data_IF_483493288036
#
_entry.id   IF_483493288036
#
_cell.length_a   1.000
_cell.length_b   1.000
_cell.length_c   1.000
_cell.angle_alpha   90.00
_cell.angle_beta   90.00
_cell.angle_gamma   90.00
#
_symmetry.space_group_name_H-M   'P 1'
#
loop_
_entity.id
_entity.type
_entity.pdbx_description
1 polymer ?
#
# COMPACT_ATOMS: atom_id res chain seq x y z
N UNK A 1 -8.75 -30.98 17.38
CA UNK A 1 -9.15 -29.75 17.15
C UNK A 1 -7.95 -28.50 17.70
N UNK A 2 -7.47 -28.11 16.91
CA UNK A 2 -6.41 -26.99 17.40
C UNK A 2 -6.94 -25.58 17.49
N UNK A 3 -6.69 -24.71 18.61
CA UNK A 3 -7.28 -24.02 18.95
C UNK A 3 -6.62 -22.71 18.65
N UNK A 4 -5.27 -23.11 18.37
CA UNK A 4 -4.83 -21.83 18.40
C UNK A 4 -4.30 -21.66 16.58
N UNK A 5 -5.14 -22.58 15.52
CA UNK A 5 -5.28 -22.34 14.56
C UNK A 5 -6.33 -21.80 14.00
N UNK A 6 -7.47 -22.42 14.64
CA UNK A 6 -8.51 -22.07 14.28
C UNK A 6 -9.37 -20.22 14.95
N UNK A 7 -8.08 -20.00 16.08
CA UNK A 7 -8.02 -18.35 16.41
C UNK A 7 -7.15 -17.83 15.43
N UNK A 8 -6.00 -18.29 14.82
CA UNK A 8 -5.69 -17.55 13.52
C UNK A 8 -6.47 -17.42 12.65
N UNK A 9 -7.02 -18.62 11.91
CA UNK A 9 -7.99 -18.27 10.48
C UNK A 9 -8.81 -17.13 11.20
N UNK A 10 -9.21 -17.49 11.95
CA UNK A 10 -10.61 -16.16 12.28
C UNK A 10 -10.27 -14.84 12.15
N UNK A 11 -9.00 -14.52 12.65
CA UNK A 11 -8.28 -13.05 12.61
C UNK A 11 -7.55 -13.11 11.52
N UNK A 12 -7.61 -13.72 10.70
CA UNK A 12 -6.85 -13.61 9.12
C UNK A 12 -8.33 -13.29 8.03
N UNK A 13 -9.42 -14.15 8.60
CA UNK A 13 -10.46 -14.04 7.93
C UNK A 13 -11.32 -12.80 8.29
N UNK A 14 -11.33 -12.17 9.44
CA UNK A 14 -11.92 -11.00 9.77
C UNK A 14 -11.08 -9.75 9.02
N UNK A 15 -9.68 -10.11 9.03
CA UNK A 15 -9.14 -8.63 8.15
C UNK A 15 -8.93 -8.77 6.78
N UNK A 16 -9.02 -9.51 5.79
CA UNK A 16 -9.65 -9.85 4.44
C UNK A 16 -10.98 -9.85 4.30
N UNK A 17 -12.11 -9.89 5.12
CA UNK A 17 -13.04 -9.23 5.13
C UNK A 17 -13.35 -7.31 5.49
N UNK A 18 -12.55 -7.12 6.02
CA UNK A 18 -12.42 -5.48 6.83
C UNK A 18 -12.08 -4.96 5.44
N UNK A 19 -10.94 -5.42 4.91
CA UNK A 19 -10.48 -4.94 3.56
C UNK A 19 -10.82 -4.88 2.72
N UNK A 20 -11.16 -6.02 2.04
CA UNK A 20 -12.40 -5.71 0.85
C UNK A 20 -13.91 -4.91 1.12
N UNK A 21 -14.33 -4.62 2.43
CA UNK A 21 -15.35 -3.76 2.57
C UNK A 21 -14.80 -2.52 2.80
N UNK A 22 -13.42 -2.44 3.25
CA UNK A 22 -13.13 -0.96 3.00
C UNK A 22 -12.76 -0.22 1.81
N UNK A 23 -12.30 -1.22 1.02
CA UNK A 23 -12.20 -0.59 -0.36
C UNK A 23 -13.42 -0.17 -1.52
N UNK A 24 -14.70 -1.09 -0.98
CA UNK A 24 -16.08 -0.71 -1.68
C UNK A 24 -16.51 -0.03 -1.14
N UNK A 25 -16.71 0.12 0.40
CA UNK A 25 -17.96 0.74 1.55
C UNK A 25 -16.94 2.05 2.41
N UNK A 26 -16.01 1.98 2.08
CA UNK A 26 -15.35 2.92 2.88
C UNK A 26 -14.71 2.53 4.55
N UNK A 27 -14.01 3.33 5.28
CA UNK A 27 -13.62 2.84 6.19
C UNK A 27 -15.01 2.73 7.49
N UNK A 28 -16.25 3.72 7.44
CA UNK A 28 -16.81 3.72 8.00
C UNK A 28 -17.62 2.64 8.26
N UNK A 29 -17.42 1.48 7.27
CA UNK A 29 -18.43 -0.01 7.70
C UNK A 29 -18.90 -0.26 8.74
N UNK A 30 -20.18 -0.86 8.79
CA UNK A 30 -19.96 -1.66 10.45
C UNK A 30 -19.02 -2.77 10.61
N UNK A 31 -18.85 -2.63 12.22
CA UNK A 31 -18.18 -3.83 12.86
C UNK A 31 -18.82 -5.42 12.39
N UNK A 32 -19.95 -5.09 13.26
CA UNK A 32 -21.35 -5.74 12.59
C UNK A 32 -21.14 -6.71 10.98
N UNK A 33 -21.22 -5.62 9.90
CA UNK A 33 -20.87 -5.56 8.73
C UNK A 33 -20.12 -7.06 8.32
N UNK A 34 -18.71 -6.38 9.06
CA UNK A 34 -17.65 -7.04 8.90
C UNK A 34 -17.43 -8.65 9.80
N UNK A 35 -18.10 -8.63 10.32
CA UNK A 35 -18.56 -9.86 11.01
C UNK A 35 -18.98 -10.95 10.45
N UNK A 36 -20.27 -10.48 9.55
CA UNK A 36 -21.02 -10.95 8.73
C UNK A 36 -20.50 -11.75 7.83
N UNK A 37 -19.53 -10.69 6.94
CA UNK A 37 -18.92 -11.19 5.84
C UNK A 37 -17.50 -12.12 5.99
N UNK A 38 -16.78 -11.64 7.15
CA UNK A 38 -16.00 -12.82 7.75
C UNK A 38 -16.73 -14.07 7.96
N UNK A 39 -18.01 -14.59 8.14
CA UNK A 39 -18.78 -15.48 8.37
C UNK A 39 -18.29 -15.95 9.83
N UNK A 40 -18.00 -14.52 10.91
CA UNK A 40 -18.02 -14.68 12.65
C UNK A 40 -18.87 -14.37 13.24
N UNK A 41 -19.04 -14.63 14.67
CA UNK A 41 -20.14 -13.68 15.62
C UNK A 41 -19.47 -12.70 15.66
N UNK A 42 -20.45 -11.70 16.09
CA UNK A 42 -20.32 -10.08 16.39
C UNK A 42 -18.94 -10.28 17.99
N UNK A 43 -19.08 -11.00 18.67
CA UNK A 43 -18.80 -11.61 20.15
C UNK A 43 -17.19 -12.03 19.69
N UNK A 44 -16.84 -12.69 18.75
CA UNK A 44 -15.30 -13.41 18.04
C UNK A 44 -14.73 -12.08 17.78
N UNK A 45 -15.56 -11.30 17.01
CA UNK A 45 -14.57 -10.39 15.96
C UNK A 45 -14.49 -9.05 17.44
N UNK A 46 -15.25 -8.91 18.01
CA UNK A 46 -14.80 -8.22 19.26
C UNK A 46 -14.16 -8.32 19.95
N UNK A 47 -14.05 -9.77 20.26
CA UNK A 47 -12.76 -10.05 21.36
C UNK A 47 -11.33 -9.73 20.06
N UNK A 48 -11.33 -10.11 19.42
CA UNK A 48 -10.17 -10.02 18.40
C UNK A 48 -9.78 -8.55 18.36
N UNK A 49 -10.80 -7.77 17.95
CA UNK A 49 -10.52 -6.02 17.63
C UNK A 49 -11.70 -5.10 18.93
N UNK A 50 -11.25 -5.21 19.71
CA UNK A 50 -12.24 -4.64 20.68
C UNK A 50 -12.16 -3.17 20.41
N UNK A 51 -11.73 -2.49 19.39
CA UNK A 51 -12.01 -1.14 18.73
C UNK A 51 -12.10 -1.40 17.25
N UNK A 52 -12.80 -0.52 16.93
CA UNK A 52 -12.73 -0.44 15.09
C UNK A 52 -10.51 0.29 14.54
N UNK A 53 -10.02 0.72 15.33
CA UNK A 53 -9.25 1.52 15.09
C UNK A 53 -7.72 0.11 15.23
N UNK A 54 -8.05 -0.54 15.93
CA UNK A 54 -7.31 -1.79 16.52
C UNK A 54 -7.65 -3.19 14.93
N UNK A 55 -8.62 -3.08 14.66
CA UNK A 55 -9.24 -3.86 13.30
C UNK A 55 -8.26 -2.59 12.31
N UNK A 56 -8.38 -1.67 11.93
CA UNK A 56 -7.41 -0.90 10.56
C UNK A 56 -6.04 -1.03 10.79
N UNK A 57 -5.78 -0.74 12.06
CA UNK A 57 -4.09 -1.23 12.17
C UNK A 57 -3.77 -2.49 11.75
N UNK A 58 -4.49 -3.58 11.92
CA UNK A 58 -4.33 -4.96 11.47
C UNK A 58 -4.42 -4.84 9.92
N UNK A 59 -5.11 -4.22 9.40
CA UNK A 59 -5.55 -4.00 7.79
C UNK A 59 -3.85 -4.02 7.46
N UNK A 60 -3.81 -2.42 7.66
CA UNK A 60 -2.85 -1.60 7.22
C UNK A 60 -1.61 -2.23 7.29
N UNK A 61 -1.14 -2.86 8.53
CA UNK A 61 -0.34 -3.96 8.82
C UNK A 61 0.16 -4.92 7.97
N UNK A 62 -1.04 -5.77 7.66
CA UNK A 62 -1.45 -6.36 6.28
C UNK A 62 -0.85 -6.21 4.74
N UNK A 63 -1.54 -4.73 4.64
CA UNK A 63 -0.79 -3.94 3.62
C UNK A 63 0.43 -3.69 3.31
N UNK A 64 1.04 -3.24 4.52
CA UNK A 64 2.31 -2.77 4.63
C UNK A 64 3.48 -3.92 4.51
N UNK A 65 2.90 -5.11 4.98
CA UNK A 65 3.53 -5.99 4.98
C UNK A 65 3.66 -6.73 3.25
N UNK A 66 2.84 -6.68 2.61
CA UNK A 66 2.74 -6.99 1.10
C UNK A 66 3.64 -5.76 0.50
N UNK A 67 3.55 -4.42 0.72
CA UNK A 67 4.20 -4.01 -0.34
C UNK A 67 5.93 -4.19 0.36
N UNK A 68 5.96 -4.36 1.51
CA UNK A 68 7.26 -4.57 2.03
C UNK A 68 8.46 -5.81 0.93
N UNK A 69 7.50 -6.56 1.00
CA UNK A 69 7.86 -7.72 0.20
C UNK A 69 8.01 -7.77 -0.95
N UNK A 70 7.05 -6.62 -1.80
CA UNK A 70 7.60 -6.35 -3.07
C UNK A 70 8.45 -4.74 -3.64
N UNK A 71 9.10 -3.89 -1.94
CA UNK A 71 9.94 -3.24 -2.16
C UNK A 71 11.05 -4.28 -2.70
N UNK A 72 11.47 -4.95 -1.39
CA UNK A 72 12.50 -6.22 -1.20
C UNK A 72 12.64 -7.00 -2.65
N UNK A 73 11.69 -7.56 -3.33
CA UNK A 73 11.89 -8.32 -4.42
C UNK A 73 12.26 -7.56 -5.59
N UNK A 74 11.50 -6.15 -5.73
CA UNK A 74 12.32 -5.19 -6.86
C UNK A 74 13.79 -4.60 -6.31
N UNK A 75 14.10 -4.77 -4.98
CA UNK A 75 15.49 -4.53 -5.03
C UNK A 75 16.75 -5.70 -5.05
N UNK A 76 16.38 -6.82 -5.83
CA UNK A 76 16.82 -7.91 -6.08
C UNK A 76 16.82 -8.33 -7.47
N UNK A 77 15.75 -7.48 -8.15
CA UNK A 77 15.46 -7.56 -9.63
C UNK A 77 16.80 -6.88 -10.39
N UNK A 78 17.02 -7.59 -11.70
CA UNK A 78 17.92 -7.41 -12.48
C UNK A 78 18.13 -5.88 -13.34
N UNK A 79 17.35 -5.52 -13.28
CA UNK A 79 16.91 -4.01 -13.50
C UNK A 79 16.47 -3.13 -12.90
N UNK A 80 17.18 -2.40 -11.97
CA UNK A 80 16.66 -1.62 -10.97
C UNK A 80 15.69 -1.01 -10.93
N UNK A 81 15.60 0.11 -12.07
CA UNK A 81 14.76 1.08 -12.82
C UNK A 81 13.98 0.58 -13.28
N UNK A 82 13.42 -0.80 -14.22
CA UNK A 82 11.81 -0.75 -14.50
C UNK A 82 11.55 -1.57 -13.18
N UNK A 83 12.17 -2.24 -12.33
CA UNK A 83 11.80 -2.82 -11.04
C UNK A 83 11.05 -1.64 -10.18
N UNK A 84 11.66 -0.81 -10.21
CA UNK A 84 11.12 0.79 -9.53
C UNK A 84 9.88 1.36 -10.00
N UNK A 85 9.89 1.14 -11.15
CA UNK A 85 9.01 1.75 -12.31
C UNK A 85 7.64 0.90 -12.02
N UNK A 86 8.07 -0.55 -11.89
CA UNK A 86 6.58 -1.27 -11.99
C UNK A 86 6.11 -1.18 -10.61
N UNK A 87 6.92 -1.27 -9.25
CA UNK A 87 6.34 -1.01 -8.28
C UNK A 87 5.12 0.37 -8.07
N UNK A 88 5.92 1.40 -8.13
CA UNK A 88 5.61 2.57 -8.45
C UNK A 88 4.21 2.37 -9.17
N UNK A 89 3.99 1.80 -10.67
CA UNK A 89 2.90 2.01 -11.00
C UNK A 89 1.90 1.05 -9.98
N UNK A 90 2.26 -0.02 -9.57
CA UNK A 90 1.14 -0.99 -8.58
C UNK A 90 0.59 -0.60 -7.78
N UNK A 91 1.72 0.20 -6.75
CA UNK A 91 1.07 1.32 -6.12
C UNK A 91 0.30 2.64 -6.50
N UNK A 92 0.24 3.15 -7.55
CA UNK A 92 -0.32 4.13 -8.41
C UNK A 92 -1.96 3.66 -8.28
N UNK A 93 -1.53 2.42 -9.19
CA UNK A 93 -3.08 1.40 -9.61
C UNK A 93 -3.90 1.14 -8.50
N UNK A 94 -2.74 0.70 -7.75
CA UNK A 94 -3.95 0.46 -6.04
C UNK A 94 -4.11 1.60 -5.48
N UNK A 95 -3.73 2.53 -5.51
CA UNK A 95 -4.46 3.65 -4.72
C UNK A 95 -5.66 4.47 -5.85
N UNK A 96 -5.65 4.11 -7.12
CA UNK A 96 -7.05 4.75 -7.95
C UNK A 96 -7.65 3.89 -8.12
N UNK A 97 -7.81 2.06 -7.37
CA UNK A 97 -8.25 1.40 -7.80
C UNK A 97 -9.70 1.24 -6.28
N UNK A 98 -8.59 1.21 -5.31
CA UNK A 98 -8.91 0.71 -3.71
C UNK A 98 -9.12 2.35 -3.22
N UNK A 99 -9.43 3.25 -3.66
CA UNK A 99 -9.34 4.64 -3.48
C UNK A 99 -8.84 5.24 -2.19
N UNK A 100 -10.08 5.84 -0.81
CA UNK A 100 -9.66 6.26 0.45
C UNK A 100 -9.14 4.52 1.14
N UNK A 101 -9.06 4.26 1.27
CA UNK A 101 -8.04 3.16 2.00
C UNK A 101 -6.40 2.84 1.83
N UNK A 102 -6.69 2.53 0.36
CA UNK A 102 -4.94 2.50 -0.03
C UNK A 102 -4.10 4.00 0.24
N UNK A 103 -4.94 5.46 -0.22
CA UNK A 103 -4.70 6.45 0.02
C UNK A 103 -4.60 6.36 1.32
N UNK A 104 -5.16 6.47 2.57
CA UNK A 104 -4.81 6.41 4.01
C UNK A 104 -3.81 5.48 4.34
N UNK A 105 -3.68 4.46 3.67
CA UNK A 105 -2.57 3.75 3.90
C UNK A 105 -1.20 4.04 3.57
N UNK A 106 -1.39 4.51 2.67
CA UNK A 106 0.00 5.09 2.17
C UNK A 106 0.22 6.74 3.16
N UNK A 107 -0.68 7.28 3.23
CA UNK A 107 -0.63 9.09 3.89
C UNK A 107 0.06 8.30 5.43
N UNK A 108 -0.65 7.37 5.85
CA UNK A 108 -0.25 7.06 7.30
C UNK A 108 0.65 6.55 7.63
N UNK A 109 1.29 5.84 6.58
CA UNK A 109 2.81 5.58 6.48
C UNK A 109 4.03 6.72 5.95
N UNK A 110 3.34 7.38 5.20
CA UNK A 110 4.53 8.66 4.74
C UNK A 110 4.63 9.77 5.90
N UNK A 111 3.50 9.96 6.42
CA UNK A 111 3.19 11.16 6.95
C UNK A 111 3.25 10.75 8.70
N UNK A 112 2.90 9.60 9.30
CA UNK A 112 2.63 8.39 10.40
C UNK A 112 4.05 8.69 11.23
N UNK A 113 3.39 8.86 12.81
CA UNK A 113 4.72 8.00 13.40
C UNK A 113 4.87 6.96 13.54
N UNK A 114 3.56 6.32 13.30
CA UNK A 114 3.27 4.57 14.22
C UNK A 114 4.16 4.01 13.65
N UNK A 115 4.79 3.58 12.05
CA UNK A 115 5.65 3.01 11.35
C UNK A 115 6.79 3.08 11.52
N UNK A 116 7.71 3.90 12.10
CA UNK A 116 8.96 4.93 12.05
C UNK A 116 9.90 3.83 11.26
N UNK A 117 10.24 2.91 12.00
CA UNK A 117 11.34 1.69 11.60
C UNK A 117 11.31 0.95 10.31
N UNK A 118 9.98 0.92 10.47
CA UNK A 118 9.19 0.36 8.55
C UNK A 118 9.43 1.27 7.73
N UNK A 119 8.96 2.48 7.98
CA UNK A 119 9.27 3.87 6.67
C UNK A 119 11.21 4.06 6.99
N UNK A 120 11.51 4.13 7.69
CA UNK A 120 12.99 3.70 7.66
C UNK A 120 13.54 2.96 6.47
N UNK A 121 13.53 1.64 6.84
CA UNK A 121 13.58 0.82 6.31
C UNK A 121 13.05 0.60 4.67
N UNK A 122 12.21 1.40 4.26
CA UNK A 122 11.56 1.12 2.97
C UNK A 122 11.77 2.09 2.25
N UNK A 123 12.33 3.03 3.05
CA UNK A 123 13.41 4.41 2.29
C UNK A 123 14.86 3.78 2.12
N UNK A 124 15.14 3.68 2.70
CA UNK A 124 16.42 3.09 2.53
C UNK A 124 16.81 2.23 1.48
N UNK A 125 15.48 1.03 1.23
CA UNK A 125 15.46 0.35 0.58
C UNK A 125 15.14 0.60 -0.73
N UNK A 126 14.03 1.71 -1.26
CA UNK A 126 14.05 2.50 -2.35
C UNK A 126 15.13 3.46 -2.52
N UNK A 127 15.59 3.80 -2.18
CA UNK A 127 17.21 4.67 -2.09
C UNK A 127 17.84 4.04 -2.62
N UNK A 128 18.46 2.67 -2.03
CA UNK A 128 19.30 1.49 -2.64
C UNK A 128 18.69 1.29 -3.95
N UNK A 129 17.64 1.21 -4.61
CA UNK A 129 17.10 0.77 -5.53
C UNK A 129 17.28 2.11 -7.20
N UNK A 130 17.15 2.94 -6.71
CA UNK A 130 17.82 4.00 -6.90
C UNK A 130 18.79 4.25 -7.63
N UNK A 131 19.58 4.15 -6.33
CA UNK A 131 21.12 4.26 -6.61
C UNK A 131 21.75 3.41 -7.03
N UNK A 132 21.29 2.00 -7.44
CA UNK A 132 22.00 0.96 -8.43
C UNK A 132 21.17 1.37 -10.24
N UNK A 133 19.90 2.07 -10.25
CA UNK A 133 19.70 2.40 -11.53
C UNK A 133 20.30 3.38 -12.08
N UNK A 134 21.18 4.40 -11.24
CA UNK A 134 22.10 5.82 -11.80
C UNK A 134 22.94 5.00 -11.73
N UNK A 135 23.63 3.87 -10.89
CA UNK A 135 25.09 3.07 -11.39
C UNK A 135 24.89 2.70 -12.90
N UNK A 136 24.01 2.07 -12.74
CA UNK A 136 24.06 1.31 -14.42
C UNK A 136 23.50 2.10 -15.12
N UNK A 137 23.33 3.56 -15.10
CA UNK A 137 22.88 4.45 -15.86
C UNK A 137 21.31 4.33 -16.78
N UNK A 138 20.44 3.82 -16.02
CA UNK A 138 19.19 3.49 -16.48
C UNK A 138 18.13 4.84 -15.85
N UNK A 139 18.45 5.40 -15.18
CA UNK A 139 18.04 6.89 -14.09
C UNK A 139 18.96 7.91 -14.31
N UNK A 140 18.13 9.05 -14.18
CA UNK A 140 18.52 10.32 -13.55
C UNK A 140 19.62 10.20 -12.30
N UNK A 141 20.57 10.95 -12.78
CA UNK A 141 21.27 11.44 -11.20
C UNK A 141 20.97 11.98 -10.50
N UNK A 142 19.45 12.77 -10.83
CA UNK A 142 18.46 13.93 -10.15
C UNK A 142 17.60 13.17 -9.50
N UNK A 143 16.98 11.84 -9.91
CA UNK A 143 15.69 11.51 -9.08
C UNK A 143 16.34 10.65 -7.77
N UNK A 144 15.07 11.11 -6.96
CA UNK A 144 15.56 11.04 -5.80
C UNK A 144 14.07 10.08 -4.68
N UNK A 145 14.08 9.76 -3.24
CA UNK A 145 13.11 9.25 -2.39
C UNK A 145 11.95 10.86 -2.32
N UNK A 146 12.61 11.93 -2.73
CA UNK A 146 10.99 12.77 -2.15
C UNK A 146 10.94 12.89 -3.80
N UNK A 147 10.75 13.06 -4.96
CA UNK A 147 10.47 12.49 -5.99
C UNK A 147 9.12 11.44 -6.10
N UNK A 148 9.70 10.43 -5.45
CA UNK A 148 8.96 9.02 -5.05
C UNK A 148 7.89 9.68 -4.30
N UNK A 149 7.81 10.08 -3.51
CA UNK A 149 6.99 10.49 -2.71
C UNK A 149 6.14 11.44 -3.18
N UNK A 150 6.52 12.78 -4.04
CA UNK A 150 5.94 13.44 -4.79
C UNK A 150 4.86 12.77 -5.50
N UNK A 151 5.16 11.54 -6.31
CA UNK A 151 4.57 11.21 -7.32
C UNK A 151 3.56 10.46 -6.88
N UNK A 152 3.66 9.60 -5.74
CA UNK A 152 2.97 9.25 -5.09
C UNK A 152 1.34 9.77 -4.02
N UNK A 153 2.09 10.94 -3.68
CA UNK A 153 1.03 11.76 -3.35
C UNK A 153 0.32 12.62 -4.55
N UNK A 154 0.99 12.78 -5.59
CA UNK A 154 0.44 13.53 -6.78
C UNK A 154 -0.66 12.47 -7.65
N UNK A 155 -0.46 11.07 -7.55
CA UNK A 155 -1.34 10.23 -7.60
C UNK A 155 -2.69 10.14 -6.66
N UNK A 156 -2.12 10.45 -5.53
CA UNK A 156 -3.86 10.11 -4.83
C UNK A 156 -5.01 11.63 -4.76
N UNK A 157 -4.01 12.56 -4.89
CA UNK A 157 -4.84 13.98 -5.15
C UNK A 157 -5.29 13.59 -6.32
N UNK A 158 -4.68 13.11 -8.14
CA UNK A 158 -5.20 13.26 -8.89
C UNK A 158 -6.87 11.99 -9.14
N UNK A 159 -6.42 11.09 -8.00
CA UNK A 159 -7.38 10.14 -8.13
C UNK A 159 -8.55 9.90 -7.52
N UNK A 160 -8.46 11.00 -6.59
CA UNK A 160 -9.57 11.78 -6.03
C UNK A 160 -10.71 12.56 -7.07
N UNK A 161 -9.83 13.41 -8.06
CA UNK A 161 -10.59 14.59 -8.78
C UNK A 161 -11.00 13.45 -10.20
N UNK A 162 -10.50 12.52 -10.59
CA UNK A 162 -10.83 11.80 -11.76
C UNK A 162 -12.04 11.06 -12.04
N UNK A 163 -12.62 11.46 -12.95
CA UNK A 163 -13.96 11.38 -13.37
C UNK A 163 -14.12 10.73 -14.48
N UNK A 164 -13.17 10.15 -14.85
CA UNK A 164 -13.16 8.75 -16.34
C UNK A 164 -12.76 7.24 -16.03
N UNK A 165 -11.11 7.25 -15.98
CA UNK A 165 -10.19 5.95 -15.25
C UNK A 165 -8.89 6.54 -14.76
N UNK A 166 -9.37 6.67 -13.39
CA UNK A 166 -8.38 6.52 -12.20
C UNK A 166 -7.00 5.76 -12.63
N UNK A 167 -7.13 4.22 -12.91
CA UNK A 167 -6.11 3.78 -13.49
C UNK A 167 -5.36 3.76 -14.41
N UNK A 168 -5.98 4.65 -15.49
CA UNK A 168 -5.31 5.00 -16.62
C UNK A 168 -4.81 6.14 -16.69
N UNK A 169 -5.19 7.21 -15.38
CA UNK A 169 -4.31 8.15 -15.04
C UNK A 169 -2.99 8.14 -14.58
N UNK A 170 -3.56 6.88 -13.08
CA UNK A 170 -2.16 6.65 -12.46
C UNK A 170 -0.97 5.66 -13.71
N UNK A 171 -1.29 5.17 -14.28
CA UNK A 171 -0.21 4.77 -15.86
C UNK A 171 0.78 5.70 -16.07
N UNK A 172 -0.75 6.16 -16.48
CA UNK A 172 -0.16 7.83 -17.50
C UNK A 172 1.09 8.63 -16.35
N UNK A 173 0.55 8.64 -15.06
CA UNK A 173 1.26 9.36 -14.42
C UNK A 173 3.02 9.08 -13.88
N UNK A 174 2.91 7.53 -14.23
CA UNK A 174 4.36 6.98 -13.26
C UNK A 174 4.99 6.96 -15.16
N UNK A 175 4.23 7.44 -16.41
CA UNK A 175 4.67 7.29 -17.47
C UNK A 175 5.60 8.78 -17.32
N UNK A 176 4.84 9.68 -17.36
CA UNK A 176 5.58 10.80 -17.07
C UNK A 176 6.98 11.19 -16.10
N UNK A 177 6.26 10.15 -15.00
CA UNK A 177 7.82 9.81 -14.23
C UNK A 177 8.93 9.63 -14.84
N UNK A 178 8.68 8.30 -15.29
CA UNK A 178 9.72 7.42 -16.15
C UNK A 178 10.19 8.50 -16.97
N UNK A 179 9.45 9.18 -18.04
CA UNK A 179 10.38 9.70 -19.11
C UNK A 179 11.26 10.98 -18.27
N UNK A 180 10.34 12.00 -17.50
CA UNK A 180 11.41 12.97 -16.58
C UNK A 180 12.82 12.40 -16.06
N UNK A 181 12.97 11.15 -16.04
CA UNK A 181 13.84 10.42 -14.86
C UNK A 181 14.58 9.24 -15.71
N UNK A 182 14.54 8.76 -17.08
CA UNK A 182 15.36 8.49 -17.90
C UNK A 182 16.35 9.11 -18.28
N UNK A 183 17.54 8.00 -18.17
CA UNK A 183 19.07 8.81 -18.11
C UNK A 183 18.92 8.36 -20.00
#
# INVERSE_FOLDING_TARGET
MNLRADARDNRDRIVEAAEQLYAVSGLATPMSEIARHAGVGAATLSRRFPTRESLMDAVFARQLGWWMNAIDEAASAPDAWVALLTLLEDACVAQAHDGVCADLVVRSFLQGTTFGDEKAAVRATVERIIHQAQRDGTASSDVTWDDVVLLIEANAGASILATHDPEAGARRLVHHFARSFAA
#
